data_IF_516506349110
#
_entry.id   IF_516506349110
#
_cell.length_a   1.000
_cell.length_b   1.000
_cell.length_c   1.000
_cell.angle_alpha   90.00
_cell.angle_beta   90.00
_cell.angle_gamma   90.00
#
_symmetry.space_group_name_H-M   'P 1'
#
loop_
_entity.id
_entity.type
_entity.pdbx_description
1 polymer ?
#
# COMPACT_ATOMS: atom_id res chain seq x y z
N UNK A 1 1.39 -7.19 4.60
CA UNK A 1 2.51 -6.94 4.88
C UNK A 1 3.80 -7.94 5.27
N UNK A 2 2.97 -9.23 5.45
CA UNK A 2 3.58 -10.45 6.29
C UNK A 2 4.90 -11.18 5.36
N UNK A 3 4.55 -11.10 3.97
CA UNK A 3 4.82 -11.58 2.79
C UNK A 3 6.20 -10.37 2.62
N UNK A 4 6.22 -9.30 2.50
CA UNK A 4 7.09 -8.46 2.05
C UNK A 4 7.99 -8.19 2.97
N UNK A 5 7.76 -8.47 4.32
CA UNK A 5 8.56 -8.25 6.01
C UNK A 5 9.47 -9.77 5.88
N UNK A 6 8.72 -10.77 5.52
CA UNK A 6 9.30 -11.92 5.40
C UNK A 6 10.44 -11.89 4.29
N UNK A 7 10.15 -11.69 3.03
CA UNK A 7 11.65 -11.67 2.21
C UNK A 7 12.28 -10.23 1.94
N UNK A 8 11.99 -9.26 2.26
CA UNK A 8 13.16 -8.15 3.04
C UNK A 8 14.18 -9.07 4.52
N UNK A 9 13.52 -10.07 5.02
CA UNK A 9 14.29 -9.92 6.18
C UNK A 9 15.12 -11.14 5.71
N UNK A 10 14.37 -12.18 4.72
CA UNK A 10 15.33 -13.05 4.29
C UNK A 10 16.45 -12.37 3.17
N UNK A 11 16.24 -11.15 2.18
CA UNK A 11 17.15 -11.13 1.76
C UNK A 11 18.37 -10.17 3.01
N UNK A 12 18.07 -9.39 3.98
CA UNK A 12 18.87 -8.86 4.72
C UNK A 12 19.94 -9.53 5.53
N UNK A 13 19.19 -10.92 5.55
CA UNK A 13 20.08 -12.32 6.63
C UNK A 13 21.13 -12.85 5.38
N UNK A 14 20.76 -12.91 4.11
CA UNK A 14 21.63 -13.20 2.97
C UNK A 14 22.51 -11.90 2.85
N UNK A 15 22.03 -10.88 2.56
CA UNK A 15 23.88 -9.90 2.55
C UNK A 15 24.36 -9.75 3.89
N UNK A 16 24.28 -9.98 4.99
CA UNK A 16 24.85 -9.97 6.44
C UNK A 16 25.47 -11.75 6.08
N UNK A 17 25.75 -12.57 5.19
CA UNK A 17 26.73 -13.36 4.94
C UNK A 17 28.00 -13.46 4.76
N UNK A 18 29.00 -13.58 5.06
CA UNK A 18 30.36 -13.91 5.10
C UNK A 18 31.16 -13.66 3.33
N UNK A 19 30.75 -14.84 2.85
CA UNK A 19 30.53 -15.11 1.18
C UNK A 19 29.29 -14.47 0.56
N UNK A 20 29.68 -13.33 -0.25
CA UNK A 20 28.44 -12.82 -1.05
C UNK A 20 29.62 -12.28 -2.27
N UNK A 21 28.63 -12.34 -3.48
CA UNK A 21 29.50 -11.95 -4.58
C UNK A 21 28.52 -10.50 -4.81
N UNK A 22 29.15 -9.17 -5.10
CA UNK A 22 28.08 -8.53 -5.29
C UNK A 22 27.42 -8.15 -6.76
N UNK A 23 27.50 -8.75 -7.41
CA UNK A 23 26.65 -9.35 -8.76
C UNK A 23 25.24 -10.11 -7.97
N UNK A 24 25.22 -10.98 -6.97
CA UNK A 24 24.36 -11.46 -6.07
C UNK A 24 23.25 -10.39 -5.88
N UNK A 25 24.06 -9.38 -4.83
CA UNK A 25 23.03 -8.28 -3.86
C UNK A 25 22.39 -7.67 -4.97
N UNK A 26 22.97 -6.74 -6.24
CA UNK A 26 22.63 -6.65 -7.53
C UNK A 26 20.73 -7.17 -7.53
N UNK A 27 21.36 -8.61 -7.45
CA UNK A 27 20.22 -9.33 -7.99
C UNK A 27 18.85 -9.22 -7.35
N UNK A 28 19.42 -9.12 -5.94
CA UNK A 28 18.62 -9.55 -4.76
C UNK A 28 17.79 -8.05 -5.31
N UNK A 29 18.65 -7.01 -4.70
CA UNK A 29 17.62 -5.34 -4.70
C UNK A 29 16.99 -5.00 -5.84
N UNK A 30 17.45 -5.92 -7.18
CA UNK A 30 16.34 -5.75 -8.39
C UNK A 30 15.15 -6.54 -8.41
N UNK A 31 15.21 -7.67 -7.39
CA UNK A 31 14.34 -8.85 -6.95
C UNK A 31 13.29 -7.75 -6.27
N UNK A 32 13.72 -7.51 -4.93
CA UNK A 32 12.95 -6.45 -3.85
C UNK A 32 12.22 -5.11 -4.58
N UNK A 33 12.86 -4.45 -5.70
CA UNK A 33 12.04 -3.59 -6.01
C UNK A 33 10.90 -4.27 -6.76
N UNK A 34 11.30 -5.18 -7.71
CA UNK A 34 10.21 -6.11 -8.75
C UNK A 34 9.15 -6.15 -7.58
N UNK A 35 9.16 -6.66 -6.45
CA UNK A 35 8.46 -7.46 -5.47
C UNK A 35 7.70 -6.30 -4.79
N UNK A 36 8.06 -5.05 -4.72
CA UNK A 36 7.54 -4.20 -4.35
C UNK A 36 6.49 -3.34 -5.12
N UNK A 37 7.11 -3.43 -6.35
CA UNK A 37 6.48 -2.75 -7.92
C UNK A 37 4.91 -3.50 -7.82
N UNK A 38 5.13 -4.67 -7.92
CA UNK A 38 3.90 -5.69 -8.16
C UNK A 38 2.88 -5.43 -7.24
N UNK A 39 3.02 -5.46 -5.86
CA UNK A 39 2.37 -5.53 -4.36
C UNK A 39 1.30 -3.85 -4.80
N UNK A 40 1.51 -3.02 -5.91
CA UNK A 40 0.94 -1.95 -5.96
C UNK A 40 -0.56 -2.26 -6.43
N UNK A 41 -0.52 -3.19 -7.53
CA UNK A 41 -1.85 -3.51 -8.23
C UNK A 41 -2.63 -4.39 -7.34
N UNK A 42 -2.11 -5.40 -6.16
CA UNK A 42 -2.41 -6.66 -5.40
C UNK A 42 -3.66 -5.74 -4.19
N UNK A 43 -3.99 -4.54 -4.43
CA UNK A 43 -4.68 -4.17 -3.04
C UNK A 43 -6.15 -4.58 -3.13
N UNK A 44 -6.89 -5.55 -4.48
CA UNK A 44 -8.06 -6.18 -4.29
C UNK A 44 -8.09 -7.13 -4.02
N UNK A 45 -6.53 -8.18 -4.10
CA UNK A 45 -6.43 -9.47 -4.06
C UNK A 45 -6.41 -9.61 -2.15
N UNK A 46 -5.96 -8.36 -1.81
CA UNK A 46 -5.67 -7.77 -0.22
C UNK A 46 -7.19 -7.93 0.80
N UNK A 47 -7.71 -6.93 0.07
CA UNK A 47 -9.23 -6.44 0.18
C UNK A 47 -10.08 -8.27 -0.07
N UNK A 48 -9.89 -8.59 -0.66
CA UNK A 48 -10.43 -9.63 -0.62
C UNK A 48 -10.56 -11.02 0.42
N UNK A 49 -9.40 -11.25 0.88
CA UNK A 49 -8.38 -12.19 1.80
C UNK A 49 -9.03 -11.63 3.10
N UNK A 50 -9.21 -10.09 3.25
CA UNK A 50 -9.34 -9.36 4.64
C UNK A 50 -10.71 -9.24 4.56
N UNK A 51 -11.66 -9.25 4.01
CA UNK A 51 -13.03 -8.82 4.09
C UNK A 51 -13.51 -10.65 4.55
N UNK A 52 -12.79 -11.48 3.79
CA UNK A 52 -13.51 -12.90 4.67
C UNK A 52 -12.82 -13.43 6.17
N UNK A 53 -11.95 -12.59 6.02
CA UNK A 53 -11.22 -12.72 7.81
C UNK A 53 -12.05 -11.58 9.05
N UNK A 54 -12.39 -10.50 8.45
CA UNK A 54 -12.49 -9.11 9.37
C UNK A 54 -14.33 -9.03 9.64
N UNK A 55 -14.86 -8.81 10.41
CA UNK A 55 -16.03 -8.57 11.24
C UNK A 55 -16.36 -7.04 10.44
N UNK A 56 -15.50 -6.29 10.00
CA UNK A 56 -15.81 -4.69 9.92
C UNK A 56 -15.53 -5.28 8.47
N UNK A 57 -16.37 -4.71 7.45
CA UNK A 57 -17.08 -4.69 6.15
C UNK A 57 -16.59 -3.27 5.41
N UNK A 58 -16.41 -2.28 5.97
CA UNK A 58 -16.55 -0.99 5.45
C UNK A 58 -15.41 -0.15 5.76
N UNK A 59 -15.04 0.51 5.10
CA UNK A 59 -13.76 1.74 5.38
C UNK A 59 -14.79 2.85 6.81
N UNK A 60 -13.91 3.12 7.40
CA UNK A 60 -13.63 4.09 8.29
C UNK A 60 -13.87 5.30 7.87
N UNK A 61 -13.53 5.38 6.72
CA UNK A 61 -13.81 6.86 6.11
C UNK A 61 -15.49 6.98 4.96
N UNK A 62 -15.67 5.63 4.64
CA UNK A 62 -16.84 5.84 3.91
C UNK A 62 -18.17 5.97 5.36
N UNK A 63 -17.98 6.10 6.77
CA UNK A 63 -19.08 5.94 7.54
C UNK A 63 -18.94 7.57 8.51
N UNK A 64 -18.00 8.35 8.08
CA UNK A 64 -17.98 10.15 8.78
C UNK A 64 -17.17 10.94 7.81
N UNK A 65 -18.16 10.88 6.96
CA UNK A 65 -18.39 11.89 5.86
C UNK A 65 -19.48 12.83 6.38
N UNK A 66 -19.29 13.98 7.47
CA UNK A 66 -20.24 15.20 7.19
C UNK A 66 -19.33 15.92 6.94
N UNK A 67 -20.00 16.59 5.46
CA UNK A 67 -19.74 17.88 4.61
C UNK A 67 -19.74 18.76 5.06
N UNK A 68 -18.41 19.93 4.74
CA UNK A 68 -19.23 21.27 4.96
C UNK A 68 -19.96 21.94 4.47
N UNK A 69 -20.86 22.63 4.81
CA UNK A 69 -22.34 23.71 4.59
C UNK A 69 -21.48 24.36 3.66
N UNK A 70 -22.39 24.38 2.32
CA UNK A 70 -21.76 25.03 0.74
C UNK A 70 -22.27 26.65 1.51
N UNK A 71 -21.59 27.33 1.21
CA UNK A 71 -21.86 29.09 1.05
C UNK A 71 -22.66 29.19 -0.18
N UNK A 72 -23.09 30.54 0.33
CA UNK A 72 -24.24 31.05 -0.95
C UNK A 72 -23.64 31.11 -2.30
N UNK A 73 -22.28 31.81 -2.10
CA UNK A 73 -21.20 31.63 -3.51
C UNK A 73 -20.49 30.75 -4.28
N UNK A 74 -20.27 29.87 -3.44
CA UNK A 74 -19.67 28.53 -3.44
C UNK A 74 -20.38 26.98 -4.42
N UNK A 75 -19.80 26.72 -5.18
CA UNK A 75 -20.18 25.28 -5.88
C UNK A 75 -19.03 24.56 -5.65
N UNK A 76 -19.89 22.77 -5.67
CA UNK A 76 -18.31 21.46 -5.67
C UNK A 76 -18.32 21.47 -6.68
N UNK A 77 -18.58 21.96 -8.29
CA UNK A 77 -18.37 21.37 -9.87
C UNK A 77 -17.06 20.30 -9.38
N UNK A 78 -15.85 21.30 -9.05
CA UNK A 78 -14.79 20.56 -8.95
C UNK A 78 -14.24 19.75 -7.46
N UNK A 79 -15.26 19.51 -6.88
CA UNK A 79 -14.60 18.73 -5.65
C UNK A 79 -14.58 16.87 -6.29
N UNK A 80 -13.02 16.62 -5.76
CA UNK A 80 -12.87 15.32 -6.00
C UNK A 80 -13.09 14.62 -5.44
N UNK A 81 -14.65 14.08 -5.59
CA UNK A 81 -15.35 12.78 -4.57
C UNK A 81 -14.50 11.39 -4.58
N UNK A 82 -13.53 11.02 -3.29
CA UNK A 82 -12.87 9.68 -2.87
C UNK A 82 -13.71 9.37 -2.29
N UNK A 83 -13.85 7.80 -2.72
CA UNK A 83 -14.80 6.66 -2.11
C UNK A 83 -13.98 6.16 -1.11
N UNK A 84 -14.37 5.58 0.11
CA UNK A 84 -13.60 4.62 0.94
C UNK A 84 -12.34 3.81 0.40
N UNK A 85 -12.61 3.32 -0.81
CA UNK A 85 -11.21 2.69 -1.10
C UNK A 85 -10.51 3.03 -2.12
N UNK A 86 -10.51 4.30 -2.67
CA UNK A 86 -9.52 4.85 -3.52
C UNK A 86 -8.86 5.47 -2.20
N UNK A 87 -9.68 6.07 -1.32
CA UNK A 87 -8.90 7.44 -0.01
C UNK A 87 -8.09 6.01 0.84
N UNK A 88 -8.69 4.65 1.03
CA UNK A 88 -7.17 4.19 1.33
C UNK A 88 -6.15 3.55 0.62
N UNK A 89 -6.63 3.27 -0.37
CA UNK A 89 -5.30 2.66 -1.81
C UNK A 89 -4.48 4.24 -1.24
N UNK A 90 -4.71 5.65 -2.01
CA UNK A 90 -4.22 6.53 -2.36
C UNK A 90 -3.38 6.63 -0.49
N UNK A 91 -4.46 7.49 0.36
CA UNK A 91 -3.47 7.62 0.99
C UNK A 91 -3.04 6.93 2.36
N UNK A 92 -2.94 5.26 2.24
CA UNK A 92 -2.66 4.27 3.32
C UNK A 92 -1.72 3.64 2.43
N UNK A 93 -2.33 2.66 1.22
CA UNK A 93 -1.87 1.59 1.30
C UNK A 93 -0.17 2.03 -0.10
N UNK A 94 -0.78 3.04 -1.01
CA UNK A 94 0.44 3.47 -1.60
C UNK A 94 2.01 4.10 -0.92
N UNK A 95 1.52 4.95 -0.15
CA UNK A 95 2.42 5.69 0.48
C UNK A 95 3.23 4.16 1.43
N UNK A 96 2.68 3.74 1.89
CA UNK A 96 3.80 2.66 2.50
C UNK A 96 4.36 1.87 1.71
N UNK A 97 3.72 1.50 0.43
CA UNK A 97 4.85 1.19 -0.99
C UNK A 97 5.71 1.70 -1.13
N UNK A 98 5.28 2.99 -1.38
CA UNK A 98 6.26 4.31 -1.80
C UNK A 98 7.57 4.51 -0.67
N UNK A 99 7.08 4.34 0.60
CA UNK A 99 7.88 4.53 1.75
C UNK A 99 8.95 3.38 1.74
N UNK A 100 8.46 1.87 1.35
CA UNK A 100 9.45 0.84 1.37
C UNK A 100 9.91 0.67 -0.51
N UNK A 101 9.82 1.66 -0.83
CA UNK A 101 10.83 1.63 -2.66
C UNK A 101 11.76 3.03 -2.51
N UNK A 102 11.35 3.85 -2.00
CA UNK A 102 12.38 4.77 -1.41
C UNK A 102 13.65 4.49 -0.54
#
# INVERSE_FOLDING_TARGET
>A
WGLLLSRLNAVNKKLQSIEIDVVIVLEFYDSLIDLISSQREELNNYKGKALNRSTIKHYKTSVLRKKRTIQYDENRANDTELNGKKNFRINTFMVILDELGN
#
